data_IF_738968655757
#
_entry.id   IF_738968655757
#
_cell.length_a   1.000
_cell.length_b   1.000
_cell.length_c   1.000
_cell.angle_alpha   90.00
_cell.angle_beta   90.00
_cell.angle_gamma   90.00
#
_symmetry.space_group_name_H-M   'P 1'
#
loop_
_entity.id
_entity.type
_entity.pdbx_description
1 polymer ?
#
# COMPACT_ATOMS: atom_id res chain seq x y z
N UNK A 1 12.75 -8.27 5.58
CA UNK A 1 11.33 -8.39 6.25
C UNK A 1 10.84 -10.01 5.53
N UNK A 2 10.37 -10.34 6.19
CA UNK A 2 9.59 -12.34 6.35
C UNK A 2 7.96 -11.50 6.13
N UNK A 3 7.14 -12.18 5.42
CA UNK A 3 6.12 -11.89 4.37
C UNK A 3 5.14 -13.31 4.99
N UNK A 4 4.48 -13.61 5.90
CA UNK A 4 3.67 -14.77 6.18
C UNK A 4 2.71 -15.63 5.27
N UNK A 5 2.32 -14.54 4.32
CA UNK A 5 1.68 -15.16 2.97
C UNK A 5 2.36 -15.33 2.09
N UNK A 6 2.18 -16.63 1.60
CA UNK A 6 2.87 -17.05 0.30
C UNK A 6 3.31 -16.03 -1.24
N UNK A 7 1.63 -15.68 -1.22
CA UNK A 7 1.50 -14.82 -2.64
C UNK A 7 2.34 -13.44 -2.27
N UNK A 8 2.30 -12.37 -1.31
CA UNK A 8 2.37 -11.46 -0.73
C UNK A 8 4.07 -11.61 -0.72
N UNK A 9 4.89 -12.80 -0.17
CA UNK A 9 5.61 -12.59 0.06
C UNK A 9 6.59 -13.04 -1.86
N UNK A 10 6.12 -13.83 -2.91
CA UNK A 10 6.25 -13.68 -4.01
C UNK A 10 6.25 -12.29 -4.37
N UNK A 11 5.09 -11.85 -4.61
CA UNK A 11 5.11 -10.51 -5.12
C UNK A 11 6.20 -9.27 -4.80
N UNK A 12 6.31 -9.52 -3.39
CA UNK A 12 7.67 -8.35 -2.35
C UNK A 12 9.06 -9.03 -3.36
N UNK A 13 9.32 -10.34 -3.23
CA UNK A 13 10.29 -11.00 -3.83
C UNK A 13 10.75 -10.95 -5.72
N UNK A 14 9.15 -10.20 -6.60
CA UNK A 14 9.56 -10.26 -7.87
C UNK A 14 9.93 -8.52 -7.77
N UNK A 15 9.11 -7.57 -6.83
CA UNK A 15 8.68 -6.32 -7.17
C UNK A 15 10.60 -5.69 -6.89
N UNK A 16 11.35 -6.88 -5.59
CA UNK A 16 12.79 -6.49 -5.29
C UNK A 16 13.54 -6.28 -6.32
N UNK A 17 13.68 -7.79 -7.08
CA UNK A 17 14.39 -7.78 -8.17
C UNK A 17 14.16 -7.01 -9.38
N UNK A 18 12.70 -6.65 -9.76
CA UNK A 18 12.63 -5.47 -10.69
C UNK A 18 13.80 -5.00 -11.37
N UNK A 19 14.50 -4.84 -12.05
CA UNK A 19 15.03 -3.35 -12.68
C UNK A 19 14.27 -2.60 -12.74
N UNK A 20 13.94 -1.63 -11.76
CA UNK A 20 13.11 -0.29 -12.14
C UNK A 20 13.59 0.78 -13.39
N UNK A 21 15.18 1.15 -13.48
CA UNK A 21 15.59 1.32 -14.29
C UNK A 21 15.17 0.99 -16.00
N UNK A 22 14.60 0.05 -16.41
CA UNK A 22 13.67 -0.56 -17.50
C UNK A 22 12.59 -0.62 -17.22
N UNK A 23 12.18 -1.07 -16.17
CA UNK A 23 10.65 -1.54 -15.85
C UNK A 23 9.82 -0.45 -15.15
N UNK A 24 9.83 0.55 -14.85
CA UNK A 24 9.45 1.79 -13.98
C UNK A 24 7.86 1.53 -14.09
N UNK A 25 7.04 0.90 -14.95
CA UNK A 25 5.84 1.33 -14.95
C UNK A 25 5.31 0.00 -14.38
N UNK A 26 6.16 -1.50 -14.71
CA UNK A 26 6.15 -2.73 -14.30
C UNK A 26 5.68 -3.15 -12.62
N UNK A 27 6.75 -1.89 -11.79
CA UNK A 27 7.17 -1.39 -10.34
C UNK A 27 6.46 -1.03 -9.99
N UNK A 28 5.68 0.36 -10.64
CA UNK A 28 4.65 1.16 -9.89
C UNK A 28 3.16 0.34 -9.51
N UNK A 29 3.05 -0.84 -11.01
CA UNK A 29 2.42 -1.52 -11.00
C UNK A 29 2.03 -2.64 -9.84
N UNK A 30 2.94 -3.22 -9.48
CA UNK A 30 3.67 -4.55 -9.01
C UNK A 30 3.58 -3.95 -7.15
N UNK A 31 3.85 -2.56 -7.23
CA UNK A 31 4.06 -1.47 -6.06
C UNK A 31 2.11 -1.63 -5.59
N UNK A 32 1.23 -1.11 -6.44
CA UNK A 32 0.21 -1.48 -6.18
C UNK A 32 -0.77 -2.62 -5.66
N UNK A 33 -0.20 -3.48 -6.56
CA UNK A 33 -0.77 -5.07 -6.02
C UNK A 33 -0.21 -5.54 -4.92
N UNK A 34 0.75 -5.10 -4.44
CA UNK A 34 1.88 -5.50 -3.00
C UNK A 34 1.05 -4.75 -2.31
N UNK A 35 0.88 -3.62 -1.77
CA UNK A 35 0.00 -2.63 -1.22
C UNK A 35 -1.50 -3.24 -0.47
N UNK A 36 -1.80 -3.58 -2.47
CA UNK A 36 -3.82 -4.49 -2.06
C UNK A 36 -3.48 -5.72 -1.59
N UNK A 37 -2.22 -6.41 -1.49
CA UNK A 37 -2.69 -7.55 -1.01
C UNK A 37 -2.03 -7.67 0.19
N UNK A 38 -1.21 -7.14 0.87
CA UNK A 38 -0.51 -6.58 2.29
C UNK A 38 -1.69 -6.31 3.28
N UNK A 39 -2.50 -5.19 2.19
CA UNK A 39 -3.52 -4.64 3.23
C UNK A 39 -4.83 -5.49 3.49
N UNK A 40 -5.34 -6.10 2.66
CA UNK A 40 -6.36 -7.89 2.17
C UNK A 40 -5.69 -8.51 2.94
N UNK A 41 -4.85 -9.04 3.21
CA UNK A 41 -4.40 -10.20 4.43
C UNK A 41 -4.47 -9.28 5.81
N UNK A 42 -3.60 -8.29 6.04
CA UNK A 42 -3.29 -7.52 7.46
C UNK A 42 -5.63 -7.71 7.77
N UNK A 43 -6.02 -7.08 7.30
CA UNK A 43 -7.56 -7.02 7.38
C UNK A 43 -7.93 -8.40 7.56
N UNK A 44 -7.99 -9.41 7.20
CA UNK A 44 -8.33 -10.66 7.49
C UNK A 44 -7.64 -11.45 8.63
N UNK A 45 -6.65 -11.29 8.87
CA UNK A 45 -5.92 -11.81 9.66
C UNK A 45 -6.19 -11.47 11.17
N UNK A 46 -6.29 -9.68 11.08
CA UNK A 46 -6.48 -9.13 11.96
C UNK A 46 -8.65 -8.55 12.57
N UNK A 47 -9.66 -9.52 11.45
CA UNK A 47 -10.35 -9.07 11.62
C UNK A 47 -11.46 -7.52 11.51
N UNK A 48 -10.19 -7.17 10.86
CA UNK A 48 -10.83 -5.29 10.43
C UNK A 48 -12.13 -5.35 9.54
N UNK A 49 -13.25 -4.31 9.97
CA UNK A 49 -13.76 -4.67 9.39
C UNK A 49 -13.75 -3.69 7.93
N UNK A 50 -13.99 -4.18 6.72
CA UNK A 50 -13.93 -3.58 5.59
C UNK A 50 -14.82 -3.01 4.54
N UNK A 51 -15.94 -3.06 5.33
CA UNK A 51 -17.30 -2.56 5.34
C UNK A 51 -18.09 -1.44 5.94
N UNK A 52 -18.44 -0.42 4.95
CA UNK A 52 -19.53 0.59 5.93
C UNK A 52 -20.64 -0.11 6.14
N UNK A 53 -20.82 0.22 7.68
CA UNK A 53 -21.90 -0.05 8.94
C UNK A 53 -22.89 0.75 9.05
N UNK A 54 -22.51 1.91 8.42
CA UNK A 54 -23.92 2.83 8.58
C UNK A 54 -23.54 3.88 7.27
N UNK A 55 -24.97 5.14 6.89
CA UNK A 55 -24.81 6.05 6.30
C UNK A 55 -24.70 5.19 4.74
N UNK A 56 -24.82 6.74 3.77
CA UNK A 56 -25.20 6.37 2.40
C UNK A 56 -24.42 5.19 1.57
N UNK A 57 -23.43 4.57 2.68
CA UNK A 57 -22.52 3.60 2.12
C UNK A 57 -22.85 2.17 2.63
N UNK A 58 -24.11 2.30 3.71
CA UNK A 58 -23.94 0.87 3.90
C UNK A 58 -23.93 -0.21 3.26
N UNK A 59 -23.26 -1.28 3.81
CA UNK A 59 -23.20 -2.82 3.09
C UNK A 59 -22.19 -2.26 2.05
N UNK A 60 -21.72 -1.41 1.54
CA UNK A 60 -20.74 -1.16 0.40
C UNK A 60 -18.97 -1.28 1.28
N UNK A 61 -18.53 -2.65 0.29
CA UNK A 61 -16.54 -2.59 0.22
C UNK A 61 -16.04 -1.70 0.59
N UNK A 62 -14.98 -1.31 2.12
CA UNK A 62 -13.83 -0.31 1.74
C UNK A 62 -13.29 -0.10 0.40
N UNK A 63 -12.63 1.34 -0.07
CA UNK A 63 -11.68 0.85 -1.15
C UNK A 63 -10.90 0.82 -0.76
N UNK A 64 -9.40 0.70 -1.44
CA UNK A 64 -7.77 0.56 -0.82
C UNK A 64 -7.72 1.40 0.02
N UNK A 65 -8.23 2.52 0.14
CA UNK A 65 -7.64 4.01 0.79
C UNK A 65 -8.07 3.85 1.53
N UNK A 66 -9.55 3.67 2.51
CA UNK A 66 -10.04 3.08 3.76
C UNK A 66 -9.56 1.77 4.24
N UNK A 67 -9.10 1.30 3.56
CA UNK A 67 -8.51 -0.24 4.21
C UNK A 67 -7.14 0.12 4.32
N UNK A 68 -6.09 0.66 3.75
CA UNK A 68 -4.73 1.70 4.63
C UNK A 68 -4.84 2.27 5.70
N UNK A 69 -6.15 3.04 5.56
CA UNK A 69 -6.31 3.79 7.22
C UNK A 69 -6.80 2.90 7.82
N UNK A 70 -7.72 2.03 7.72
CA UNK A 70 -7.92 1.37 9.22
C UNK A 70 -6.64 0.55 9.32
N UNK A 71 -5.60 -0.46 8.79
CA UNK A 71 -4.01 -1.04 8.86
C UNK A 71 -3.82 0.33 9.70
N UNK A 72 -3.29 1.22 9.01
CA UNK A 72 -2.52 2.75 9.86
C UNK A 72 -3.07 2.72 11.25
N UNK A 73 -4.87 2.84 11.51
CA UNK A 73 -5.20 2.91 12.74
C UNK A 73 -4.96 1.46 13.62
N UNK A 74 -5.14 0.79 13.06
CA UNK A 74 -4.71 -0.86 14.25
C UNK A 74 -3.28 -0.60 14.33
N UNK A 75 -2.38 -0.10 13.61
CA UNK A 75 -0.66 0.01 13.76
C UNK A 75 -0.54 0.76 14.72
N UNK A 76 -1.12 1.84 15.31
CA UNK A 76 -0.90 2.94 16.00
C UNK A 76 0.26 2.55 16.97
N UNK A 77 -0.34 1.56 17.57
CA UNK A 77 0.30 1.31 18.76
C UNK A 77 2.11 0.49 18.71
N UNK A 78 1.97 -0.22 17.28
CA UNK A 78 3.41 -0.96 16.36
C UNK A 78 4.50 0.01 16.06
N UNK A 79 3.83 1.27 15.72
CA UNK A 79 4.85 2.09 15.42
C UNK A 79 4.60 3.63 16.04
N UNK A 80 5.89 4.16 15.85
CA UNK A 80 6.36 5.41 16.42
C UNK A 80 4.99 6.41 15.30
N UNK A 81 5.27 7.14 16.22
CA UNK A 81 4.56 8.49 15.82
C UNK A 81 4.94 9.09 14.07
N UNK A 82 6.34 9.03 14.45
CA UNK A 82 7.12 9.82 13.19
C UNK A 82 6.93 8.55 11.98
N UNK A 83 7.04 7.17 12.18
CA UNK A 83 6.63 5.99 11.11
C UNK A 83 5.38 5.95 10.16
N UNK A 84 4.41 6.25 11.59
CA UNK A 84 2.99 6.38 11.31
C UNK A 84 2.26 7.53 10.24
N UNK A 85 2.78 8.77 10.92
CA UNK A 85 2.90 9.98 9.48
C UNK A 85 3.40 9.74 8.97
N UNK A 86 4.72 9.29 8.21
CA UNK A 86 5.59 9.05 7.09
C UNK A 86 4.58 7.79 5.90
N UNK A 87 4.08 6.97 6.62
CA UNK A 87 3.06 6.17 5.86
C UNK A 87 1.96 6.42 5.65
N UNK A 88 1.09 7.36 6.29
CA UNK A 88 0.28 7.84 6.36
C UNK A 88 0.40 8.80 5.44
N UNK A 89 1.16 10.16 5.17
CA UNK A 89 1.59 10.69 4.12
C UNK A 89 1.53 9.98 2.77
N UNK A 90 2.78 8.68 2.81
CA UNK A 90 2.88 8.30 1.78
C UNK A 90 1.90 7.75 1.16
N UNK A 91 0.46 6.62 1.83
CA UNK A 91 -0.28 5.92 1.52
C UNK A 91 -1.30 6.37 0.89
N UNK A 92 -1.39 7.44 1.51
CA UNK A 92 -2.68 8.37 1.49
C UNK A 92 -3.03 10.06 1.46
N UNK A 93 -1.85 10.26 1.49
CA UNK A 93 -1.70 12.15 1.14
C UNK A 93 -1.79 12.38 -0.72
N UNK A 94 -2.69 12.74 -0.87
CA UNK A 94 -3.04 13.37 -2.51
C UNK A 94 -1.41 13.90 -3.18
N UNK A 95 -0.60 14.30 -2.83
CA UNK A 95 0.52 14.72 -3.63
C UNK A 95 1.43 13.24 -3.30
N UNK A 96 1.28 12.75 -2.86
CA UNK A 96 2.61 11.07 -2.59
C UNK A 96 2.50 10.61 -3.73
N UNK A 97 3.34 10.38 -4.55
CA UNK A 97 3.43 9.55 -6.01
C UNK A 97 3.12 8.06 -5.75
N UNK A 98 3.38 7.67 -4.36
CA UNK A 98 2.97 5.91 -4.14
C UNK A 98 1.24 6.04 -3.59
N UNK A 99 0.99 7.21 -3.32
CA UNK A 99 -0.82 7.43 -2.55
C UNK A 99 -1.34 6.30 -3.48
N UNK A 100 -2.04 5.44 -2.85
CA UNK A 100 -3.06 4.50 -3.31
C UNK A 100 -3.69 5.01 -4.93
N UNK A 101 -4.58 6.36 -4.28
CA UNK A 101 -4.78 7.14 -5.47
C UNK A 101 -3.82 7.13 -6.99
N UNK A 102 -2.72 7.91 -6.54
CA UNK A 102 -1.39 7.80 -7.87
C UNK A 102 -1.67 6.57 -8.28
N UNK A 103 -0.97 5.33 -7.44
CA UNK A 103 -0.94 4.17 -8.48
C UNK A 103 -1.95 3.36 -8.44
N UNK A 104 -2.65 3.68 -8.37
CA UNK A 104 -4.10 3.80 -9.23
C UNK A 104 -4.32 4.13 -10.42
N UNK A 105 -4.01 5.37 -10.76
CA UNK A 105 -3.58 6.86 -12.11
C UNK A 105 -2.48 5.66 -13.05
N UNK A 106 -1.19 5.41 -12.27
CA UNK A 106 -0.48 4.28 -13.05
C UNK A 106 -0.67 3.08 -14.46
N UNK A 107 -2.18 2.60 -13.45
CA UNK A 107 -3.08 1.70 -13.87
C UNK A 107 -3.79 1.79 -14.68
N UNK A 108 -4.13 2.96 -14.75
CA UNK A 108 -6.01 3.51 -15.75
C UNK A 108 -5.22 4.54 -15.90
N UNK A 109 -4.75 5.10 -16.03
CA UNK A 109 -4.51 6.33 -16.69
C UNK A 109 -3.41 6.76 -17.66
N UNK A 110 -3.56 6.58 -19.15
CA UNK A 110 -2.82 5.88 -20.34
C UNK A 110 -1.68 7.53 -20.43
N UNK A 111 -2.21 8.62 -20.03
CA UNK A 111 -1.30 9.85 -19.81
C UNK A 111 -0.23 9.99 -18.42
N UNK A 112 -0.50 8.94 -17.73
CA UNK A 112 0.03 9.15 -16.24
C UNK A 112 1.23 8.21 -15.91
N UNK A 113 2.66 8.66 -16.03
CA UNK A 113 3.77 7.62 -15.98
C UNK A 113 4.18 7.85 -14.83
N UNK A 114 4.77 6.83 -13.93
CA UNK A 114 5.96 6.48 -12.91
C UNK A 114 7.23 7.25 -13.12
N UNK A 115 7.52 8.09 -12.13
CA UNK A 115 9.48 8.21 -12.23
C UNK A 115 9.88 7.17 -10.93
N UNK A 116 11.27 6.99 -11.83
CA UNK A 116 11.92 4.97 -11.03
C UNK A 116 12.15 5.91 -9.82
N UNK A 117 12.43 7.53 -9.46
CA UNK A 117 12.91 8.03 -8.55
C UNK A 117 12.40 8.41 -7.38
N UNK A 118 11.07 8.65 -8.02
CA UNK A 118 9.76 9.21 -7.14
C UNK A 118 9.44 7.76 -6.18
N UNK A 119 9.15 6.41 -7.39
CA UNK A 119 9.08 5.05 -6.21
C UNK A 119 10.24 4.77 -5.46
N UNK A 120 11.16 4.92 -5.70
CA UNK A 120 12.58 4.43 -5.32
C UNK A 120 12.34 5.28 -3.80
N UNK A 121 11.99 6.50 -3.69
CA UNK A 121 12.52 7.47 -2.41
C UNK A 121 11.52 7.67 -1.93
N UNK A 122 10.12 7.24 -2.79
CA UNK A 122 8.92 7.07 -1.57
C UNK A 122 8.64 5.30 -0.62
N UNK A 123 9.53 4.77 -1.11
CA UNK A 123 9.45 3.32 0.04
C UNK A 123 10.14 3.40 1.03
N UNK A 124 11.15 4.55 1.17
CA UNK A 124 11.50 4.41 2.75
C UNK A 124 10.17 5.02 3.74
N UNK A 125 9.69 5.88 3.03
CA UNK A 125 8.40 6.28 3.98
C UNK A 125 7.03 4.93 4.33
N UNK A 126 7.33 3.81 3.51
CA UNK A 126 5.91 3.04 3.96
C UNK A 126 7.03 1.49 4.26
N UNK A 127 8.40 1.67 4.28
CA UNK A 127 8.94 0.50 4.86
C UNK A 127 8.24 -0.03 6.24
N UNK A 128 7.97 0.76 6.97
CA UNK A 128 7.91 0.80 8.28
C UNK A 128 6.95 0.02 8.74
N UNK A 129 5.88 0.61 7.82
CA UNK A 129 4.11 0.06 7.38
C UNK A 129 4.33 -1.68 7.22
N UNK A 130 5.08 -1.70 6.43
CA UNK A 130 5.09 -2.96 5.48
C UNK A 130 5.54 -4.06 6.58
N UNK A 131 6.83 -3.78 7.19
CA UNK A 131 7.51 -4.40 8.21
C UNK A 131 6.32 -4.76 9.27
N UNK A 132 5.53 -3.75 9.67
CA UNK A 132 4.74 -4.12 10.69
C UNK A 132 3.08 -5.08 10.25
N UNK A 133 3.02 -4.60 8.97
CA UNK A 133 1.35 -5.66 8.23
C UNK A 133 2.25 -6.48 7.62
N UNK A 134 3.51 -7.22 7.41
CA UNK A 134 3.39 -8.53 6.97
C UNK A 134 3.96 -9.79 7.96
N UNK A 135 4.14 -9.09 8.89
CA UNK A 135 4.24 -10.36 10.68
C UNK A 135 3.04 -10.85 10.52
#
# INVERSE_FOLDING_TARGET
MTISNTKAAQLFYELRNLNIDKFTIAGAISLRSFVEAVVEIYCSSHSILTKHTSGKNAGKTFSLGEKVEAVLQHLSSALTKQELTAARASLTGKDSVISVARLHEYVHNPAMFPSKNDLIGAWSGVEAFFKAACK
#
